data_IF_646218225992
#
_entry.id   IF_646218225992
#
_cell.length_a   1.000
_cell.length_b   1.000
_cell.length_c   1.000
_cell.angle_alpha   90.00
_cell.angle_beta   90.00
_cell.angle_gamma   90.00
#
_symmetry.space_group_name_H-M   'P 1'
#
loop_
_entity.id
_entity.type
_entity.pdbx_description
1 polymer ?
#
# COMPACT_ATOMS: atom_id res chain seq x y z
N UNK A 1 2.15 -17.50 10.64
CA UNK A 1 1.42 -16.47 11.14
C UNK A 1 -0.18 -16.64 11.57
N UNK A 2 -0.83 -15.38 12.36
CA UNK A 2 -2.56 -15.60 12.86
C UNK A 2 -3.31 -15.64 12.06
N UNK A 3 -3.07 -15.59 10.88
CA UNK A 3 -4.29 -15.26 9.65
C UNK A 3 -3.98 -14.30 9.03
N UNK A 4 -4.19 -13.81 7.61
CA UNK A 4 -3.99 -12.49 6.85
C UNK A 4 -4.35 -11.22 7.39
N UNK A 5 -5.52 -11.35 8.11
CA UNK A 5 -6.03 -9.83 8.56
C UNK A 5 -5.50 -9.75 9.66
N UNK A 6 -4.94 -10.13 10.79
CA UNK A 6 -4.00 -9.57 11.86
C UNK A 6 -2.79 -8.98 11.56
N UNK A 7 -2.89 -8.65 9.85
CA UNK A 7 -1.39 -7.80 9.46
C UNK A 7 -1.56 -6.41 8.43
N UNK A 8 -0.90 -5.76 8.09
CA UNK A 8 -0.93 -4.49 7.50
C UNK A 8 0.45 -4.32 7.78
N UNK A 9 0.22 -3.86 5.76
CA UNK A 9 1.58 -3.23 5.28
C UNK A 9 2.52 -2.61 5.84
N UNK A 10 3.43 -2.34 6.43
CA UNK A 10 4.39 -1.63 7.07
C UNK A 10 4.10 -1.59 8.42
N UNK A 11 3.37 -2.87 8.76
CA UNK A 11 3.45 -3.52 10.23
C UNK A 11 5.11 -3.82 10.97
N UNK A 12 5.47 -3.20 11.82
CA UNK A 12 6.49 -4.21 12.49
C UNK A 12 6.31 -4.46 14.16
N UNK A 13 5.31 -3.96 14.90
CA UNK A 13 4.85 -4.95 15.70
C UNK A 13 3.90 -6.13 15.84
N UNK A 14 3.97 -6.94 16.97
CA UNK A 14 3.11 -8.09 16.71
C UNK A 14 3.43 -8.92 15.93
N UNK A 15 4.52 -9.06 15.08
CA UNK A 15 5.02 -9.99 14.02
C UNK A 15 5.19 -11.76 14.69
N UNK A 16 6.32 -11.69 16.37
CA UNK A 16 6.51 -12.54 17.09
C UNK A 16 7.43 -13.28 16.31
N UNK A 17 8.77 -12.16 15.19
CA UNK A 17 9.81 -12.44 14.67
C UNK A 17 10.47 -12.05 15.43
N UNK A 18 12.36 -13.20 15.67
CA UNK A 18 13.06 -12.40 16.69
C UNK A 18 13.87 -12.32 15.19
N UNK A 19 14.61 -11.46 14.94
CA UNK A 19 15.90 -11.13 13.96
C UNK A 19 16.82 -9.91 14.59
N UNK A 20 17.55 -9.91 13.75
CA UNK A 20 19.12 -9.26 14.70
C UNK A 20 18.65 -7.69 14.20
N UNK A 21 17.49 -7.28 13.09
CA UNK A 21 17.00 -5.82 12.39
C UNK A 21 15.51 -5.91 12.48
N UNK A 22 15.30 -4.67 13.13
CA UNK A 22 13.75 -4.64 12.86
C UNK A 22 13.05 -4.89 11.34
N UNK A 23 11.89 -6.13 11.17
CA UNK A 23 11.53 -6.59 10.51
C UNK A 23 10.21 -5.31 9.97
N UNK A 24 9.34 -5.25 8.85
CA UNK A 24 8.11 -5.01 8.61
C UNK A 24 7.65 -5.74 7.63
N UNK A 25 5.86 -5.67 7.48
CA UNK A 25 5.30 -6.39 6.38
C UNK A 25 5.52 -5.72 4.96
N UNK A 26 6.05 -6.31 4.28
CA UNK A 26 6.39 -5.58 2.89
C UNK A 26 5.40 -6.32 1.88
N UNK A 27 4.62 -7.31 2.05
CA UNK A 27 3.26 -7.62 1.26
C UNK A 27 2.73 -9.06 1.95
N UNK A 28 1.31 -9.02 1.70
CA UNK A 28 0.54 -10.48 2.01
C UNK A 28 -0.06 -10.19 0.63
N UNK A 29 0.38 -11.67 1.08
CA UNK A 29 -0.54 -12.74 -0.33
C UNK A 29 -1.36 -13.74 0.13
N UNK A 30 -3.03 -13.37 -0.27
CA UNK A 30 -3.91 -14.15 0.25
C UNK A 30 -4.16 -15.75 -0.93
N UNK A 31 -3.67 -15.38 -1.75
CA UNK A 31 -3.71 -16.70 -2.69
C UNK A 31 -2.82 -17.53 -2.36
N UNK A 32 -1.49 -17.13 -1.63
CA UNK A 32 -0.93 -18.23 -1.30
C UNK A 32 -0.65 -18.09 0.17
N UNK A 33 -1.38 -17.93 0.95
CA UNK A 33 -1.44 -17.04 2.49
C UNK A 33 -0.30 -17.12 3.17
N UNK A 34 0.70 -16.05 2.50
CA UNK A 34 2.12 -15.54 3.02
C UNK A 34 2.19 -14.20 3.14
N UNK A 35 3.23 -13.49 4.54
CA UNK A 35 3.01 -12.59 4.51
C UNK A 35 4.58 -12.49 4.60
N UNK A 36 4.56 -11.62 3.68
CA UNK A 36 6.21 -11.20 3.51
C UNK A 36 6.63 -10.18 4.18
N UNK A 37 7.83 -10.36 4.96
CA UNK A 37 8.45 -9.44 6.02
C UNK A 37 10.15 -8.92 5.57
N UNK A 38 10.41 -7.69 5.74
CA UNK A 38 11.60 -7.26 5.04
C UNK A 38 12.28 -6.22 5.37
N UNK A 39 12.66 -5.43 5.00
CA UNK A 39 13.54 -4.26 6.03
C UNK A 39 12.77 -3.03 5.63
N UNK A 40 12.46 -2.02 6.46
CA UNK A 40 11.62 -0.85 6.26
C UNK A 40 11.87 -0.25 4.85
N UNK A 41 12.96 -0.32 3.85
CA UNK A 41 13.20 0.01 2.55
C UNK A 41 12.25 -0.53 1.82
N UNK A 42 12.17 -2.19 1.87
CA UNK A 42 11.40 -2.76 1.10
C UNK A 42 9.77 -2.33 0.68
N UNK A 43 9.64 -1.57 1.99
CA UNK A 43 7.44 -1.45 2.12
C UNK A 43 7.60 -0.12 1.18
N UNK A 44 8.34 0.83 0.99
CA UNK A 44 8.21 1.49 0.09
C UNK A 44 8.08 1.42 -1.68
N UNK A 45 6.72 1.96 -2.45
CA UNK A 45 6.48 1.84 -3.34
C UNK A 45 5.92 3.07 -3.82
N UNK A 46 6.66 3.24 -5.29
CA UNK A 46 6.54 4.46 -5.98
C UNK A 46 5.44 4.50 -6.95
N UNK A 47 4.25 3.56 -6.70
CA UNK A 47 2.90 3.40 -7.71
C UNK A 47 2.52 3.00 -6.55
N UNK A 48 0.79 3.20 -6.60
CA UNK A 48 -0.43 2.55 -6.41
C UNK A 48 -1.42 2.29 -6.89
N UNK A 49 -1.87 1.20 -7.37
CA UNK A 49 -3.39 1.06 -8.32
C UNK A 49 -4.21 0.88 -7.42
N UNK A 50 -5.67 1.47 -7.68
CA UNK A 50 -6.85 1.56 -7.04
C UNK A 50 -8.24 1.49 -7.49
N UNK A 51 -9.02 0.14 -7.79
CA UNK A 51 -10.11 -0.26 -9.15
C UNK A 51 -11.52 0.44 -7.95
N UNK A 52 -11.28 0.82 -6.99
CA UNK A 52 -13.28 1.37 -6.39
C UNK A 52 -12.84 2.96 -6.23
N UNK A 53 -12.98 3.35 -7.47
CA UNK A 53 -13.07 4.92 -7.20
C UNK A 53 -13.84 5.80 -6.90
N UNK A 54 -13.94 6.52 -6.27
CA UNK A 54 -15.60 8.00 -6.00
C UNK A 54 -14.24 8.93 -6.23
N UNK A 55 -14.97 9.70 -7.61
CA UNK A 55 -14.70 10.91 -7.65
C UNK A 55 -15.90 12.09 -7.56
N UNK A 56 -15.62 13.15 -6.73
CA UNK A 56 -16.57 13.95 -6.31
C UNK A 56 -16.66 15.15 -7.17
N UNK A 57 -15.87 15.60 -8.45
CA UNK A 57 -16.42 16.56 -8.86
C UNK A 57 -16.31 16.22 -10.75
N UNK A 58 -16.27 14.96 -10.92
CA UNK A 58 -16.23 14.37 -11.94
C UNK A 58 -16.59 12.75 -11.97
N UNK A 59 -17.55 12.38 -13.31
CA UNK A 59 -17.51 10.74 -13.41
C UNK A 59 -16.31 10.23 -13.39
N UNK A 60 -15.36 10.33 -14.06
CA UNK A 60 -14.16 9.82 -14.80
C UNK A 60 -13.03 10.75 -14.95
N UNK A 61 -11.40 10.07 -14.30
CA UNK A 61 -10.69 10.98 -15.00
C UNK A 61 -10.03 10.51 -16.41
N UNK A 62 -10.58 11.35 -17.15
CA UNK A 62 -9.83 11.27 -18.17
C UNK A 62 -8.09 11.29 -18.74
N UNK A 63 -7.88 12.26 -18.03
CA UNK A 63 -6.20 12.69 -18.71
C UNK A 63 -5.38 12.63 -17.52
N UNK A 64 -4.29 12.63 -17.66
CA UNK A 64 -3.17 12.37 -16.56
C UNK A 64 -3.34 14.20 -15.75
N UNK A 65 -3.27 13.60 -13.95
CA UNK A 65 -3.58 15.03 -13.28
C UNK A 65 -2.64 14.97 -12.10
N UNK A 66 -2.07 16.04 -11.85
CA UNK A 66 -1.08 16.29 -11.08
C UNK A 66 -1.80 16.37 -10.07
N UNK A 67 -1.59 15.90 -8.28
CA UNK A 67 -2.69 16.64 -7.21
C UNK A 67 -1.50 15.86 -6.15
N UNK A 68 -2.18 16.58 -5.05
CA UNK A 68 -1.39 15.68 -3.62
C UNK A 68 -2.61 14.71 -3.11
N UNK A 69 -1.93 13.82 -2.59
CA UNK A 69 -2.55 12.52 -1.99
C UNK A 69 -2.13 11.96 -0.77
N UNK A 70 -3.21 11.08 -0.09
CA UNK A 70 -2.75 10.30 1.28
C UNK A 70 -3.26 8.98 0.48
N UNK A 71 -2.25 8.25 1.23
CA UNK A 71 -2.71 6.65 1.52
C UNK A 71 -2.78 6.42 2.82
N UNK A 72 -2.65 7.24 3.84
CA UNK A 72 -4.05 7.08 4.97
C UNK A 72 -4.08 8.11 5.83
N UNK A 73 -4.97 7.79 6.03
CA UNK A 73 -5.73 9.33 7.20
C UNK A 73 -4.74 9.93 7.72
N UNK A 74 -3.67 8.99 8.42
CA UNK A 74 -2.37 10.08 9.67
C UNK A 74 -1.86 10.75 8.60
N UNK A 75 -1.28 10.13 7.09
CA UNK A 75 0.18 10.62 6.60
C UNK A 75 -0.08 12.08 5.95
N UNK A 76 1.12 12.93 6.24
CA UNK A 76 1.28 14.23 5.12
C UNK A 76 0.69 14.14 3.56
N UNK A 77 0.11 14.48 3.10
CA UNK A 77 -0.27 14.76 1.43
C UNK A 77 0.84 14.70 0.84
N UNK A 78 1.21 13.71 -0.46
CA UNK A 78 2.71 14.35 -1.30
C UNK A 78 2.39 14.26 -2.55
N UNK A 79 3.16 15.14 -3.48
CA UNK A 79 2.39 15.46 -4.93
C UNK A 79 2.77 14.08 -5.33
N UNK A 80 1.92 14.17 -6.67
CA UNK A 80 1.94 12.41 -7.43
C UNK A 80 1.32 13.15 -9.05
N UNK A 81 1.14 12.12 -9.69
CA UNK A 81 0.38 12.11 -10.61
C UNK A 81 -0.52 10.77 -10.77
N UNK A 82 -2.07 11.01 -11.14
CA UNK A 82 -2.75 10.06 -11.39
C UNK A 82 -3.38 9.91 -12.52
N UNK A 83 -3.44 8.58 -13.11
CA UNK A 83 -3.93 8.30 -14.41
C UNK A 83 -4.98 6.96 -14.37
N UNK A 84 -5.97 6.76 -15.15
CA UNK A 84 -6.41 5.62 -15.19
C UNK A 84 -5.35 4.51 -16.32
N UNK A 85 -5.43 3.00 -15.88
CA UNK A 85 -4.82 2.18 -16.66
C UNK A 85 -5.53 1.27 -16.68
N UNK A 86 -5.26 0.47 -18.47
CA UNK A 86 -6.04 -0.46 -18.15
C UNK A 86 -5.49 -2.03 -17.09
N UNK A 87 -6.71 -2.66 -17.00
CA UNK A 87 -6.33 -4.08 -16.23
C UNK A 87 -5.57 -4.79 -16.23
N UNK A 88 -4.47 -5.32 -15.60
CA UNK A 88 -3.69 -6.13 -16.16
C UNK A 88 -4.05 -7.73 -15.65
#
# INVERSE_FOLDING_TARGET
HKGIIHYTVGQRKGLGISADKPLYVIAIRPETNEILVGDNEDVFQHKVYANHLNFMPFDKLEETMRVTAKIRYSHPPAPCSIRMVEPS
#
